data_IF_542877232175
#
_entry.id   IF_542877232175
#
_cell.length_a   1.000
_cell.length_b   1.000
_cell.length_c   1.000
_cell.angle_alpha   90.00
_cell.angle_beta   90.00
_cell.angle_gamma   90.00
#
_symmetry.space_group_name_H-M   'P 1'
#
loop_
_entity.id
_entity.type
_entity.pdbx_description
1 polymer ?
#
# COMPACT_ATOMS: atom_id res chain seq x y z
N UNK A 1 65.60 22.06 6.46
CA UNK A 1 65.64 23.36 5.48
C UNK A 1 64.75 23.07 4.79
N UNK A 2 63.78 23.68 4.49
CA UNK A 2 63.04 24.84 3.80
C UNK A 2 61.53 24.07 3.54
N UNK A 3 60.49 24.04 4.07
CA UNK A 3 59.40 25.52 3.99
C UNK A 3 58.36 24.92 3.00
N UNK A 4 57.03 24.44 2.60
CA UNK A 4 56.07 25.54 2.53
C UNK A 4 55.56 25.65 1.08
N UNK A 5 54.21 24.85 0.69
CA UNK A 5 53.25 25.98 0.02
C UNK A 5 53.03 25.75 -1.60
N UNK A 6 51.90 25.56 -2.08
CA UNK A 6 51.40 25.43 -3.46
C UNK A 6 50.02 25.29 -3.58
N UNK A 7 49.24 26.01 -3.20
CA UNK A 7 47.94 26.34 -3.74
C UNK A 7 48.08 27.42 -4.86
N UNK A 8 47.44 27.71 -5.80
CA UNK A 8 46.54 27.95 -6.13
C UNK A 8 45.41 27.47 -7.57
N UNK A 9 43.98 27.71 -7.98
CA UNK A 9 43.63 28.48 -8.51
C UNK A 9 41.82 28.00 -8.89
N UNK A 10 41.43 29.14 -8.73
CA UNK A 10 39.75 29.08 -9.15
C UNK A 10 39.67 29.71 -10.52
N UNK A 11 38.84 29.70 -11.18
CA UNK A 11 38.06 29.74 -12.43
C UNK A 11 36.59 30.18 -12.19
N UNK A 12 36.11 31.54 -12.11
CA UNK A 12 34.96 31.86 -11.29
C UNK A 12 34.92 32.54 -13.40
N UNK A 13 33.77 32.48 -14.18
CA UNK A 13 32.72 32.68 -14.92
C UNK A 13 31.45 33.24 -15.08
N UNK A 14 30.82 33.56 -14.30
CA UNK A 14 30.04 34.26 -15.65
C UNK A 14 28.73 33.83 -16.18
N UNK A 15 27.66 33.62 -15.46
CA UNK A 15 26.72 34.41 -15.27
C UNK A 15 26.15 34.86 -17.14
N UNK A 16 25.49 33.72 -17.26
CA UNK A 16 24.63 35.00 -18.76
C UNK A 16 22.94 34.29 -18.71
N UNK A 17 22.06 34.89 -18.10
CA UNK A 17 20.54 34.84 -18.22
C UNK A 17 19.92 35.16 -19.53
N UNK A 18 19.50 34.42 -20.04
CA UNK A 18 18.51 35.07 -21.17
C UNK A 18 17.08 34.25 -21.03
N UNK A 19 16.35 35.53 -20.89
CA UNK A 19 15.04 35.57 -20.95
C UNK A 19 14.46 36.17 -22.53
N UNK A 20 13.21 35.29 -22.72
CA UNK A 20 12.96 35.63 -24.03
C UNK A 20 11.26 35.32 -23.64
N UNK A 21 10.63 36.13 -23.38
CA UNK A 21 9.00 35.46 -23.52
C UNK A 21 8.74 36.74 -24.61
N UNK A 22 7.47 36.24 -24.98
CA UNK A 22 6.25 37.34 -25.88
C UNK A 22 6.53 36.65 -27.32
N UNK A 23 5.28 36.20 -28.44
CA UNK A 23 3.75 36.24 -27.53
C UNK A 23 3.62 35.88 -29.32
N UNK A 24 1.94 35.27 -29.71
CA UNK A 24 1.07 35.94 -30.69
C UNK A 24 -0.19 35.19 -29.81
N UNK A 25 -1.33 35.70 -29.94
CA UNK A 25 -2.62 35.83 -30.16
C UNK A 25 -3.02 36.13 -31.37
N UNK A 26 -4.11 35.59 -31.64
CA UNK A 26 -5.44 35.72 -32.70
C UNK A 26 -6.45 34.80 -32.49
N UNK A 27 -7.64 35.47 -31.90
CA UNK A 27 -8.97 35.83 -32.71
C UNK A 27 -9.75 35.00 -33.20
N UNK A 28 -10.79 34.04 -33.36
CA UNK A 28 -11.78 34.47 -33.91
C UNK A 28 -12.83 33.41 -33.73
N UNK A 29 -13.70 33.81 -33.50
CA UNK A 29 -15.25 33.22 -33.66
C UNK A 29 -15.39 31.66 -33.93
N UNK A 30 -17.12 30.88 -33.66
CA UNK A 30 -18.12 31.60 -33.24
C UNK A 30 -19.26 30.29 -32.52
N UNK A 31 -19.79 30.92 -31.82
CA UNK A 31 -20.69 29.98 -31.16
C UNK A 31 -21.94 29.86 -31.83
N UNK A 32 -23.02 29.03 -31.98
CA UNK A 32 -24.08 29.00 -31.57
C UNK A 32 -24.98 28.41 -30.65
N UNK A 33 -25.57 28.71 -30.60
CA UNK A 33 -26.81 28.17 -29.55
C UNK A 33 -28.05 27.96 -29.97
N UNK A 34 -28.99 27.06 -30.02
CA UNK A 34 -30.05 26.77 -29.98
C UNK A 34 -30.46 25.67 -30.95
N UNK A 35 -31.29 24.40 -30.96
CA UNK A 35 -32.27 24.04 -30.20
C UNK A 35 -32.64 23.21 -29.27
N UNK A 36 -33.70 23.41 -28.51
CA UNK A 36 -34.45 22.39 -27.67
C UNK A 36 -36.10 21.87 -28.16
N UNK A 37 -36.53 21.24 -28.32
CA UNK A 37 -37.85 20.80 -28.08
C UNK A 37 -38.42 20.63 -26.71
N UNK A 38 -39.21 20.80 -26.06
CA UNK A 38 -39.91 20.60 -24.96
C UNK A 38 -40.44 19.61 -25.28
N UNK A 39 -40.81 18.17 -24.73
CA UNK A 39 -42.05 18.11 -23.79
C UNK A 39 -43.51 17.82 -24.41
N UNK A 40 -43.52 16.16 -24.78
CA UNK A 40 -44.70 16.19 -24.71
C UNK A 40 -44.90 14.85 -23.22
N UNK A 41 -46.33 15.88 -22.43
CA UNK A 41 -46.63 15.12 -21.60
C UNK A 41 -47.75 14.30 -21.53
N UNK A 42 -47.97 13.11 -21.54
CA UNK A 42 -48.91 12.28 -20.70
C UNK A 42 -48.77 10.84 -20.43
N UNK A 43 -48.72 10.83 -19.47
CA UNK A 43 -49.87 10.32 -18.32
C UNK A 43 -49.82 8.81 -18.70
N UNK A 44 -49.71 7.49 -18.05
CA UNK A 44 -50.37 6.51 -17.51
C UNK A 44 -49.38 6.09 -16.80
N UNK A 45 -50.21 6.15 -15.32
CA UNK A 45 -49.78 5.62 -13.93
C UNK A 45 -49.81 4.22 -13.89
N UNK A 46 -48.37 3.54 -13.11
CA UNK A 46 -48.94 2.64 -11.56
C UNK A 46 -49.26 1.47 -12.56
N UNK A 47 -48.58 0.41 -11.45
CA UNK A 47 -48.01 0.23 -10.06
C UNK A 47 -46.58 -0.45 -10.33
N UNK A 48 -45.50 -0.37 -9.19
CA UNK A 48 -44.47 -1.35 -9.35
C UNK A 48 -44.90 -3.00 -9.00
N UNK A 49 -43.92 -3.44 -9.51
CA UNK A 49 -43.73 -4.78 -8.87
C UNK A 49 -41.79 -4.73 -8.72
N UNK A 50 -41.31 -4.33 -7.25
CA UNK A 50 -40.09 -4.73 -7.10
C UNK A 50 -40.00 -5.67 -6.14
N UNK A 51 -39.42 -6.81 -6.91
CA UNK A 51 -39.54 -8.46 -6.81
C UNK A 51 -38.24 -8.06 -5.18
N UNK A 52 -39.12 -8.17 -4.20
CA UNK A 52 -38.32 -8.72 -2.72
C UNK A 52 -37.84 -10.02 -2.46
N UNK A 53 -36.37 -10.42 -3.49
CA UNK A 53 -35.86 -11.35 -3.26
C UNK A 53 -34.75 -11.69 -1.72
N UNK A 54 -35.48 -11.18 -0.89
CA UNK A 54 -34.91 -11.37 0.49
C UNK A 54 -35.74 -11.29 1.68
N UNK A 55 -36.77 -11.32 1.33
CA UNK A 55 -37.57 -11.86 2.61
C UNK A 55 -37.64 -13.31 2.93
N UNK A 56 -36.38 -13.80 3.73
CA UNK A 56 -36.83 -14.93 4.86
C UNK A 56 -37.40 -14.35 6.15
N UNK A 57 -38.48 -15.20 6.20
CA UNK A 57 -39.67 -15.22 6.89
C UNK A 57 -38.63 -15.36 8.14
N UNK A 58 -39.04 -15.17 9.43
CA UNK A 58 -38.85 -15.28 10.80
C UNK A 58 -39.50 -16.43 11.20
N UNK A 59 -39.01 -17.51 11.16
CA UNK A 59 -39.55 -18.74 11.32
C UNK A 59 -38.47 -19.00 12.98
N UNK A 60 -39.79 -18.99 13.73
CA UNK A 60 -39.04 -19.20 15.20
C UNK A 60 -39.06 -21.03 15.39
N UNK A 61 -37.42 -21.13 15.19
CA UNK A 61 -37.05 -22.99 15.17
C UNK A 61 -37.12 -23.33 17.03
N UNK A 62 -37.90 -23.56 18.15
CA UNK A 62 -38.20 -24.08 18.60
C UNK A 62 -36.89 -25.20 18.94
N UNK A 63 -36.04 -24.99 19.79
CA UNK A 63 -35.23 -25.95 19.87
C UNK A 63 -34.77 -26.21 21.72
N UNK A 64 -34.93 -26.58 22.12
CA UNK A 64 -35.29 -27.15 23.68
C UNK A 64 -34.09 -26.90 24.26
N UNK A 65 -34.41 -26.27 25.49
CA UNK A 65 -33.83 -25.81 27.11
C UNK A 65 -32.96 -27.78 27.04
N UNK A 66 -31.77 -27.46 27.58
CA UNK A 66 -31.19 -28.50 28.73
C UNK A 66 -31.08 -27.65 29.51
N UNK A 67 -31.25 -27.99 31.01
CA UNK A 67 -31.64 -27.55 32.62
C UNK A 67 -30.26 -27.33 32.88
N UNK A 68 -30.47 -26.29 34.09
CA UNK A 68 -29.44 -25.98 34.92
C UNK A 68 -29.07 -26.81 35.53
N UNK A 69 -27.67 -26.98 35.78
CA UNK A 69 -26.68 -27.88 36.00
C UNK A 69 -25.03 -26.47 36.58
N UNK A 70 -24.70 -25.93 37.29
CA UNK A 70 -23.63 -25.19 37.71
C UNK A 70 -22.90 -25.98 39.03
N UNK A 71 -21.93 -26.13 38.93
CA UNK A 71 -20.25 -25.60 38.75
C UNK A 71 -19.23 -26.57 38.38
N UNK A 72 -18.50 -25.81 37.76
CA UNK A 72 -17.40 -26.60 37.87
C UNK A 72 -16.05 -25.42 36.97
N UNK A 73 -15.18 -24.43 37.98
CA UNK A 73 -14.00 -23.64 37.50
C UNK A 73 -13.41 -23.96 36.55
N UNK A 74 -13.62 -23.48 35.36
CA UNK A 74 -12.12 -23.68 34.34
C UNK A 74 -12.10 -21.69 33.60
N UNK A 75 -11.49 -21.02 34.58
CA UNK A 75 -11.12 -19.59 33.51
C UNK A 75 -9.71 -19.87 33.12
N UNK A 76 -11.24 -20.04 31.39
CA UNK A 76 -10.54 -19.93 30.07
C UNK A 76 -10.84 -18.58 29.90
N UNK A 77 -9.95 -17.47 30.40
CA UNK A 77 -9.77 -16.34 29.80
C UNK A 77 -9.63 -15.48 28.13
N UNK A 78 -10.91 -15.82 27.52
CA UNK A 78 -11.02 -15.43 26.58
C UNK A 78 -11.31 -14.21 26.38
N UNK A 79 -9.55 -13.66 26.17
CA UNK A 79 -9.35 -12.29 25.98
C UNK A 79 -9.50 -11.23 24.45
N UNK A 80 -11.21 -11.82 24.68
CA UNK A 80 -12.10 -10.69 23.21
C UNK A 80 -11.97 -9.55 23.50
N UNK A 81 -11.72 -8.65 22.85
CA UNK A 81 -12.08 -7.40 23.15
C UNK A 81 -13.32 -6.84 22.65
N UNK A 82 -14.02 -5.85 23.89
CA UNK A 82 -14.91 -5.27 23.82
C UNK A 82 -15.49 -4.89 22.07
N UNK A 83 -16.19 -5.53 21.35
CA UNK A 83 -16.25 -5.35 20.24
C UNK A 83 -17.22 -3.87 19.88
N UNK A 84 -17.47 -2.89 20.53
CA UNK A 84 -18.56 -1.73 20.64
C UNK A 84 -17.49 -0.88 19.50
N UNK A 85 -16.35 -0.88 19.29
CA UNK A 85 -15.16 0.34 19.27
C UNK A 85 -14.63 -0.12 17.60
N UNK A 86 -14.71 -1.46 17.11
CA UNK A 86 -14.25 -2.22 15.94
C UNK A 86 -14.91 -1.49 14.87
N UNK A 87 -13.84 -1.23 14.12
CA UNK A 87 -14.67 -0.70 12.64
C UNK A 87 -14.58 -1.71 11.43
N UNK A 88 -13.77 -2.69 11.13
CA UNK A 88 -13.22 -3.26 10.24
C UNK A 88 -12.15 -4.48 10.98
N UNK A 89 -12.55 -5.46 10.69
CA UNK A 89 -11.25 -6.92 10.75
C UNK A 89 -11.65 -7.81 9.98
N UNK A 90 -10.69 -8.88 9.84
CA UNK A 90 -10.29 -9.61 8.61
C UNK A 90 -8.65 -10.07 9.02
N UNK A 91 -8.78 -11.66 8.13
CA UNK A 91 -7.40 -11.68 7.59
C UNK A 91 -6.87 -11.22 6.14
N UNK A 92 -5.57 -10.70 6.35
CA UNK A 92 -5.01 -10.03 4.48
C UNK A 92 -5.40 -11.23 3.65
N UNK A 93 -5.54 -12.18 4.05
CA UNK A 93 -6.36 -12.78 2.66
C UNK A 93 -7.39 -12.81 2.15
N UNK A 94 -8.28 -12.49 2.62
CA UNK A 94 -9.77 -11.85 2.64
C UNK A 94 -9.57 -10.49 2.36
N UNK A 95 -8.97 -9.37 2.85
CA UNK A 95 -9.23 -8.24 3.21
C UNK A 95 -7.44 -8.17 3.22
N UNK A 96 -7.60 -7.18 2.26
CA UNK A 96 -5.88 -7.23 1.38
C UNK A 96 -5.70 -5.77 2.50
N UNK A 97 -4.17 -5.90 2.89
CA UNK A 97 -3.49 -4.52 3.81
C UNK A 97 -4.06 -3.48 3.16
N UNK A 98 -3.36 -3.12 1.61
CA UNK A 98 -3.90 -2.09 0.59
C UNK A 98 -5.47 -1.39 1.00
N UNK A 99 -5.95 -2.71 0.87
CA UNK A 99 -7.71 -1.85 0.67
C UNK A 99 -8.03 -1.88 2.60
N UNK A 100 -7.42 -2.16 3.79
CA UNK A 100 -7.59 -1.66 4.91
C UNK A 100 -6.49 -0.38 4.82
N UNK A 101 -5.55 0.14 4.31
CA UNK A 101 -4.79 1.69 4.20
C UNK A 101 -6.27 2.35 3.78
N UNK A 102 -6.71 2.12 2.35
CA UNK A 102 -7.84 3.04 1.32
C UNK A 102 -8.89 3.39 2.55
N UNK A 103 -9.74 2.30 3.71
CA UNK A 103 -10.39 2.46 3.89
C UNK A 103 -9.70 3.60 4.78
N UNK A 104 -9.09 3.70 5.60
CA UNK A 104 -8.95 4.17 6.53
C UNK A 104 -8.43 5.94 6.06
N UNK A 105 -7.50 5.83 4.98
CA UNK A 105 -7.30 7.31 4.31
C UNK A 105 -8.62 8.07 3.73
N UNK A 106 -9.97 6.98 2.58
CA UNK A 106 -11.36 7.14 2.39
C UNK A 106 -11.98 7.87 3.45
N UNK A 107 -11.88 6.86 4.27
CA UNK A 107 -13.00 7.25 5.02
C UNK A 107 -12.84 8.32 6.43
N UNK A 108 -11.38 8.97 6.36
CA UNK A 108 -11.00 9.84 7.34
C UNK A 108 -10.61 9.38 8.72
N UNK A 109 -10.26 8.10 9.06
CA UNK A 109 -10.67 6.96 10.17
C UNK A 109 -9.40 7.89 10.89
N UNK A 110 -9.80 7.94 12.17
CA UNK A 110 -9.04 8.14 13.50
C UNK A 110 -9.08 7.24 14.58
N UNK A 111 -8.22 6.28 14.57
CA UNK A 111 -7.63 5.28 15.52
C UNK A 111 -6.52 4.10 15.26
N UNK A 112 -6.84 3.16 15.75
CA UNK A 112 -5.78 2.08 15.64
C UNK A 112 -6.12 1.16 14.71
N UNK A 113 -5.28 0.91 13.60
CA UNK A 113 -5.05 -0.02 13.26
C UNK A 113 -4.22 -1.40 13.61
N UNK A 114 -4.85 -2.58 14.39
CA UNK A 114 -3.74 -3.49 14.90
C UNK A 114 -3.28 -4.16 13.93
N UNK A 115 -2.30 -5.38 13.75
CA UNK A 115 -1.68 -5.91 13.03
C UNK A 115 -1.69 -7.29 13.87
N UNK A 116 -2.05 -8.46 14.03
CA UNK A 116 -1.72 -9.61 14.42
C UNK A 116 -0.92 -10.33 13.89
N UNK A 117 0.30 -10.83 14.04
CA UNK A 117 1.20 -12.05 13.09
C UNK A 117 1.95 -12.77 13.60
N UNK A 118 3.00 -13.36 13.33
CA UNK A 118 3.78 -14.46 14.02
C UNK A 118 4.27 -13.78 15.52
N UNK A 119 4.55 -12.69 15.12
CA UNK A 119 5.44 -11.95 16.73
C UNK A 119 4.70 -10.79 17.32
N UNK A 120 5.33 -10.08 17.70
CA UNK A 120 4.47 -8.82 18.35
C UNK A 120 3.60 -8.18 17.52
N UNK A 121 2.13 -7.31 17.96
CA UNK A 121 1.40 -7.04 17.11
C UNK A 121 1.95 -5.62 16.73
N UNK A 122 1.90 -5.08 15.31
CA UNK A 122 2.45 -4.06 14.58
C UNK A 122 1.27 -2.74 14.87
N UNK A 123 1.19 -1.95 15.82
CA UNK A 123 0.34 -1.01 15.64
C UNK A 123 0.28 0.01 14.53
N UNK A 124 -0.43 0.67 13.72
CA UNK A 124 -0.53 1.89 12.88
C UNK A 124 -1.73 2.94 13.52
N UNK A 125 -1.17 4.00 13.76
CA UNK A 125 -1.93 4.91 14.46
C UNK A 125 -2.62 6.08 13.39
N UNK A 126 -3.53 5.75 12.99
CA UNK A 126 -4.48 6.96 12.04
C UNK A 126 -5.30 8.31 12.79
N UNK A 127 -5.21 9.69 12.24
CA UNK A 127 -6.16 10.22 12.47
C UNK A 127 -6.41 11.36 11.22
N UNK A 128 -7.43 11.51 11.19
CA UNK A 128 -8.53 12.32 9.70
C UNK A 128 -7.89 11.56 8.51
N UNK A 129 -7.71 10.17 8.35
CA UNK A 129 -7.60 9.28 7.37
C UNK A 129 -5.94 9.56 7.13
N UNK A 130 -5.14 10.10 7.81
CA UNK A 130 -3.34 10.42 7.59
C UNK A 130 -2.37 9.56 8.83
N UNK A 131 -1.74 8.99 8.33
CA UNK A 131 -1.41 7.62 8.70
C UNK A 131 0.51 8.93 9.78
N UNK A 132 -0.12 8.53 11.48
CA UNK A 132 0.85 9.56 12.17
C UNK A 132 2.10 8.54 12.63
N UNK A 133 1.96 7.20 12.95
CA UNK A 133 3.21 6.26 12.96
C UNK A 133 2.26 4.88 13.13
N UNK A 134 3.84 4.21 12.47
CA UNK A 134 3.63 2.77 13.16
C UNK A 134 4.85 2.14 14.51
N UNK A 135 4.06 1.54 15.26
CA UNK A 135 4.42 0.92 16.06
C UNK A 135 4.36 -0.31 16.98
N UNK A 136 5.15 -0.96 17.82
CA UNK A 136 4.94 -2.46 18.14
C UNK A 136 5.39 -1.93 19.88
N UNK A 137 4.84 -2.79 20.63
CA UNK A 137 5.52 -2.97 22.08
C UNK A 137 6.73 -3.51 22.45
N UNK A 138 7.15 -3.88 21.10
CA UNK A 138 8.90 -4.74 21.34
C UNK A 138 10.00 -3.90 20.49
N UNK A 139 10.37 -2.98 21.81
CA UNK A 139 11.24 -2.07 21.16
C UNK A 139 12.72 -2.57 20.16
N UNK A 140 13.02 -4.21 20.35
CA UNK A 140 13.83 -4.79 19.65
C UNK A 140 13.23 -5.11 18.14
N UNK A 141 12.16 -5.47 18.21
CA UNK A 141 11.81 -5.62 16.58
C UNK A 141 11.23 -4.21 16.22
N UNK A 142 11.09 -2.86 16.78
CA UNK A 142 11.06 -1.78 16.40
C UNK A 142 12.19 -1.31 16.07
N UNK A 143 13.22 -1.53 16.30
CA UNK A 143 14.73 -1.07 15.98
C UNK A 143 15.90 -2.29 16.57
N UNK A 144 15.63 -2.93 15.48
CA UNK A 144 16.97 -4.03 15.74
C UNK A 144 17.90 -3.97 15.32
N UNK A 145 18.31 -2.86 14.38
CA UNK A 145 19.91 -2.19 14.19
C UNK A 145 19.85 -0.84 15.30
N UNK A 146 20.88 -0.16 16.35
CA UNK A 146 20.63 0.69 16.70
C UNK A 146 21.59 1.59 15.98
N UNK A 147 20.87 2.56 15.18
CA UNK A 147 21.21 3.53 14.26
C UNK A 147 22.35 4.81 14.99
N UNK A 148 22.99 5.30 14.27
CA UNK A 148 24.36 5.75 14.69
C UNK A 148 23.88 7.31 15.80
N UNK A 149 22.64 7.59 15.74
CA UNK A 149 21.91 8.81 16.58
C UNK A 149 21.75 8.62 17.77
N UNK A 150 21.44 7.05 17.82
CA UNK A 150 21.48 6.35 19.16
C UNK A 150 22.49 6.05 19.95
N UNK A 151 24.03 6.14 19.15
CA UNK A 151 25.52 5.71 19.77
C UNK A 151 25.59 6.82 20.74
N UNK A 152 25.37 7.76 20.77
CA UNK A 152 25.86 8.93 21.68
C UNK A 152 24.73 9.52 22.98
N UNK A 153 24.58 8.52 23.03
CA UNK A 153 22.92 9.08 23.87
C UNK A 153 23.08 8.20 25.00
N UNK A 154 23.01 8.00 26.23
CA UNK A 154 22.87 7.71 27.82
C UNK A 154 22.30 6.56 27.58
N UNK A 155 22.62 5.09 27.71
CA UNK A 155 22.55 3.33 28.05
C UNK A 155 20.85 4.20 28.76
N UNK A 156 20.63 4.75 29.90
CA UNK A 156 20.01 4.85 30.92
C UNK A 156 19.00 5.31 30.41
N UNK A 157 18.70 6.63 29.48
CA UNK A 157 17.71 7.14 29.16
C UNK A 157 17.41 6.21 28.03
N UNK A 158 18.37 5.71 27.17
CA UNK A 158 17.59 4.85 25.73
C UNK A 158 16.93 3.40 26.65
N UNK A 159 17.31 3.22 27.46
CA UNK A 159 16.46 2.04 28.58
C UNK A 159 15.44 2.36 28.46
N UNK A 160 15.25 3.00 29.45
CA UNK A 160 13.78 3.92 29.89
C UNK A 160 13.13 4.35 28.66
N UNK A 161 13.16 5.03 27.62
CA UNK A 161 12.47 5.18 26.78
C UNK A 161 11.83 3.94 26.24
N UNK A 162 12.27 3.04 26.23
CA UNK A 162 12.39 1.87 25.44
C UNK A 162 11.76 1.26 26.40
N UNK A 163 11.39 0.72 27.35
CA UNK A 163 10.13 0.26 28.31
C UNK A 163 9.10 1.16 28.47
N UNK A 164 9.27 2.27 27.84
CA UNK A 164 8.07 3.18 28.24
C UNK A 164 7.43 2.85 26.98
N UNK A 165 7.69 2.53 25.81
CA UNK A 165 7.32 1.75 24.73
C UNK A 165 6.60 0.42 24.84
N UNK A 166 7.77 -0.34 25.74
CA UNK A 166 6.67 -1.93 25.97
C UNK A 166 5.30 -1.63 26.79
N UNK A 167 5.41 -0.69 27.78
CA UNK A 167 4.12 -0.40 28.46
C UNK A 167 2.64 0.52 27.48
N UNK A 168 3.81 1.12 27.02
CA UNK A 168 2.54 2.45 26.49
C UNK A 168 2.38 2.14 24.91
N UNK A 169 3.29 1.38 23.78
CA UNK A 169 2.81 1.18 22.55
C UNK A 169 3.68 2.80 21.85
N UNK A 170 3.64 3.92 22.98
CA UNK A 170 4.14 5.09 21.98
C UNK A 170 6.01 4.80 21.93
N UNK A 171 6.26 5.26 20.59
CA UNK A 171 7.33 4.96 19.63
C UNK A 171 8.71 5.56 20.75
N UNK A 172 9.66 5.01 21.08
CA UNK A 172 10.58 5.34 22.07
C UNK A 172 11.41 6.80 21.45
N UNK A 173 11.43 6.85 20.54
CA UNK A 173 11.91 8.04 19.73
C UNK A 173 11.09 9.17 20.16
N UNK A 174 10.01 8.98 20.19
CA UNK A 174 9.29 10.25 20.89
C UNK A 174 9.22 10.81 22.19
N UNK A 175 9.37 9.89 22.88
CA UNK A 175 10.06 9.77 24.26
C UNK A 175 11.08 10.14 24.36
N UNK A 176 12.11 10.10 23.30
CA UNK A 176 13.53 10.34 23.72
C UNK A 176 13.62 11.87 23.18
N UNK A 177 12.58 12.78 22.15
CA UNK A 177 12.68 14.08 21.61
C UNK A 177 11.99 15.00 23.15
N UNK A 178 10.36 14.25 23.59
CA UNK A 178 10.16 14.77 24.57
C UNK A 178 11.11 14.95 25.98
N UNK A 179 11.91 14.28 26.12
CA UNK A 179 12.58 14.31 27.23
C UNK A 179 14.40 15.50 26.73
N UNK A 180 14.14 16.07 25.47
CA UNK A 180 15.04 16.76 24.81
C UNK A 180 16.42 16.20 24.98
N UNK A 181 16.46 14.88 25.17
CA UNK A 181 17.64 13.59 24.66
C UNK A 181 17.86 13.45 23.40
N UNK A 182 17.04 13.79 22.57
CA UNK A 182 17.04 13.88 20.67
C UNK A 182 16.40 15.20 20.21
N UNK A 183 16.89 15.37 19.46
CA UNK A 183 16.71 16.75 18.69
C UNK A 183 15.10 16.18 18.20
N UNK A 184 13.85 16.78 18.29
CA UNK A 184 12.53 16.78 18.05
C UNK A 184 12.55 16.02 16.02
N UNK A 185 13.16 16.76 15.50
CA UNK A 185 13.10 16.43 14.02
C UNK A 185 14.21 14.94 13.77
N UNK A 186 14.65 14.99 14.13
CA UNK A 186 15.65 13.34 14.18
C UNK A 186 15.22 12.63 14.77
N UNK A 187 14.52 12.55 16.15
CA UNK A 187 13.35 11.41 16.52
C UNK A 187 11.91 11.24 15.42
N UNK A 188 11.95 12.69 14.75
CA UNK A 188 10.70 11.72 13.96
C UNK A 188 11.02 11.52 12.70
N UNK A 189 12.35 11.83 11.95
CA UNK A 189 12.44 10.91 11.10
C UNK A 189 13.09 9.69 11.23
N UNK A 190 13.38 9.27 12.23
CA UNK A 190 13.70 8.05 12.71
C UNK A 190 12.56 6.70 13.20
N UNK A 191 11.40 7.83 13.64
CA UNK A 191 10.18 7.04 13.61
C UNK A 191 9.79 6.76 12.46
N UNK A 192 9.66 7.91 11.54
CA UNK A 192 8.83 7.47 10.38
C UNK A 192 9.92 6.27 10.29
N UNK A 193 11.45 6.18 9.41
CA UNK A 193 12.06 5.29 8.88
C UNK A 193 12.05 3.84 9.40
N UNK A 194 11.72 3.56 10.61
CA UNK A 194 11.86 2.53 12.01
C UNK A 194 10.32 2.32 11.53
N UNK A 195 9.24 2.88 11.64
CA UNK A 195 7.74 2.81 11.53
C UNK A 195 7.75 1.98 9.96
N UNK A 196 8.47 2.48 9.07
CA UNK A 196 7.43 1.60 7.83
C UNK A 196 8.77 0.65 7.80
N UNK A 197 9.44 0.90 8.65
CA UNK A 197 10.55 -0.83 7.92
C UNK A 197 10.00 -1.58 9.21
N UNK A 198 8.90 -0.89 10.08
CA UNK A 198 8.09 -2.18 10.56
C UNK A 198 6.84 -2.81 10.17
N UNK A 199 6.45 -2.08 9.76
CA UNK A 199 5.33 -2.00 8.41
C UNK A 199 5.39 -2.58 7.44
N UNK A 200 6.65 -2.88 7.00
CA UNK A 200 6.82 -3.48 5.24
C UNK A 200 6.87 -5.35 5.68
N UNK A 201 7.06 -5.69 6.82
CA UNK A 201 7.27 -7.06 7.41
C UNK A 201 5.62 -7.46 7.09
N UNK A 202 4.62 -6.66 7.18
CA UNK A 202 3.46 -7.43 7.39
C UNK A 202 2.94 -7.58 5.62
N UNK A 203 4.00 -6.84 4.59
CA UNK A 203 2.96 -6.65 3.37
C UNK A 203 3.76 -8.36 2.92
N UNK A 204 4.78 -9.17 3.71
CA UNK A 204 5.51 -11.01 3.21
C UNK A 204 4.79 -11.63 4.05
N UNK A 205 3.90 -11.35 5.20
CA UNK A 205 3.53 -11.98 6.44
C UNK A 205 2.37 -12.43 6.02
N UNK A 206 2.03 -14.41 6.47
CA UNK A 206 1.13 -15.33 5.49
C UNK A 206 -0.40 -14.68 6.99
N UNK A 207 -1.44 -14.77 6.28
CA UNK A 207 -2.31 -14.87 7.01
C UNK A 207 -2.76 -13.55 8.30
N UNK A 208 -1.74 -12.46 8.24
CA UNK A 208 -1.84 -11.01 9.26
C UNK A 208 -3.60 -10.96 9.31
N UNK A 209 -4.00 -11.15 10.66
CA UNK A 209 -5.30 -10.93 10.83
C UNK A 209 -4.98 -9.06 11.77
N UNK A 210 -5.88 -8.50 10.75
CA UNK A 210 -6.15 -6.49 10.60
C UNK A 210 -7.69 -6.61 11.60
N UNK A 211 -7.13 -5.48 12.25
CA UNK A 211 -8.51 -5.08 13.18
C UNK A 211 -8.37 -3.54 13.34
N UNK A 212 -9.18 -2.29 12.88
CA UNK A 212 -9.31 -1.08 13.07
C UNK A 212 -10.00 -0.92 14.22
N UNK A 213 -9.51 -0.45 15.40
CA UNK A 213 -10.57 0.53 16.46
C UNK A 213 -10.77 2.00 16.29
N UNK A 214 -11.14 2.19 16.63
CA UNK A 214 -11.79 3.65 16.69
C UNK A 214 -11.62 4.62 17.75
N UNK A 215 -10.70 4.99 18.03
CA UNK A 215 -10.52 5.14 19.83
C UNK A 215 -9.68 6.66 19.88
N UNK A 216 -10.42 8.14 20.02
CA UNK A 216 -10.30 8.81 19.95
C UNK A 216 -8.80 9.29 20.91
N UNK A 217 -9.17 8.66 22.42
CA UNK A 217 -7.83 8.75 23.23
C UNK A 217 -6.79 8.26 23.32
N UNK A 218 -6.67 7.23 22.27
CA UNK A 218 -5.12 7.27 21.72
C UNK A 218 -4.29 8.38 21.20
N UNK A 219 -4.67 9.37 21.07
CA UNK A 219 -3.87 10.42 20.38
C UNK A 219 -3.38 11.48 21.00
N UNK A 220 -4.17 11.75 22.46
CA UNK A 220 -3.45 12.34 23.27
C UNK A 220 -2.26 12.51 23.23
N UNK A 221 -1.51 11.04 23.12
CA UNK A 221 -0.27 11.54 23.14
C UNK A 221 0.76 11.82 21.51
N UNK A 222 -0.14 11.96 20.45
CA UNK A 222 0.49 12.48 19.60
C UNK A 222 -0.42 13.30 18.74
N UNK A 223 -0.51 14.01 19.43
CA UNK A 223 -1.56 15.34 19.23
C UNK A 223 -0.38 16.07 18.24
N UNK A 224 0.95 16.14 18.32
CA UNK A 224 2.16 17.31 17.95
C UNK A 224 2.93 15.98 17.20
N UNK A 225 2.25 15.06 16.77
CA UNK A 225 2.92 14.06 15.36
C UNK A 225 2.31 15.01 14.47
N UNK A 226 2.84 15.19 13.02
CA UNK A 226 2.21 15.02 11.82
C UNK A 226 1.71 14.25 11.39
N UNK A 227 0.90 14.05 10.61
CA UNK A 227 0.09 12.69 9.71
C UNK A 227 0.68 12.67 8.01
N UNK A 228 0.95 11.42 7.49
CA UNK A 228 1.13 11.39 6.35
C UNK A 228 -0.20 11.84 5.69
N UNK A 229 -0.54 12.54 4.73
CA UNK A 229 -1.84 12.25 4.12
C UNK A 229 -1.87 11.72 3.23
N UNK A 230 -0.65 11.15 2.38
CA UNK A 230 -0.91 10.75 1.47
C UNK A 230 -0.30 9.47 0.92
N UNK A 231 -1.28 8.23 2.06
CA UNK A 231 -1.54 6.93 2.46
C UNK A 231 -0.98 5.91 0.93
N UNK A 232 -0.88 6.40 -0.06
CA UNK A 232 -0.96 5.61 -1.35
C UNK A 232 0.54 5.51 -1.93
N UNK A 233 0.71 6.88 -1.75
CA UNK A 233 2.91 6.80 -1.38
C UNK A 233 3.42 6.61 -0.33
N UNK A 234 2.82 6.80 0.98
CA UNK A 234 3.54 5.78 2.15
C UNK A 234 3.67 4.33 1.71
N UNK A 235 2.22 3.61 1.19
CA UNK A 235 2.28 2.33 0.90
C UNK A 235 3.33 2.13 -0.31
N UNK A 236 3.18 2.99 -0.97
CA UNK A 236 4.41 2.59 -2.00
C UNK A 236 6.23 2.41 -1.39
N UNK A 237 6.28 3.65 -0.67
CA UNK A 237 7.75 3.40 0.10
C UNK A 237 7.58 2.57 1.56
N UNK A 238 6.74 2.00 1.89
CA UNK A 238 6.76 0.38 2.84
C UNK A 238 7.05 -0.75 1.67
N UNK A 239 6.59 -0.57 0.90
CA UNK A 239 6.89 -1.89 -0.19
C UNK A 239 8.19 -1.78 -1.04
N UNK A 240 8.60 -0.28 -0.93
CA UNK A 240 9.73 -0.52 -1.32
C UNK A 240 11.54 -1.15 -0.04
N UNK A 241 10.65 -0.98 0.90
CA UNK A 241 11.31 -1.84 2.38
C UNK A 241 11.22 -3.21 2.74
N UNK A 242 10.51 -3.78 2.09
CA UNK A 242 10.64 -5.31 1.61
C UNK A 242 11.23 -6.26 1.25
N UNK A 243 12.28 -6.77 2.37
CA UNK A 243 13.11 -7.63 1.91
C UNK A 243 12.72 -9.08 1.90
N UNK A 244 13.56 -9.61 1.32
CA UNK A 244 13.20 -11.01 1.32
C UNK A 244 12.09 -11.96 0.20
N UNK A 245 11.92 -10.68 -0.95
CA UNK A 245 10.89 -11.34 -1.82
C UNK A 245 10.65 -12.42 -2.55
N UNK A 246 11.66 -12.91 -2.78
CA UNK A 246 12.70 -14.21 -3.30
C UNK A 246 11.81 -15.47 -2.87
N UNK A 247 12.21 -15.56 -1.67
CA UNK A 247 11.43 -16.37 -0.33
C UNK A 247 10.21 -16.41 -0.16
N UNK A 248 9.60 -15.46 0.10
CA UNK A 248 8.10 -15.17 0.09
C UNK A 248 6.91 -14.66 -1.14
N UNK A 249 7.12 -14.23 -2.02
CA UNK A 249 6.53 -14.12 -3.19
C UNK A 249 6.75 -14.75 -4.33
N UNK A 250 6.37 -15.85 -4.60
CA UNK A 250 6.33 -17.04 -5.65
C UNK A 250 5.77 -16.01 -6.95
N UNK A 251 6.94 -15.59 -7.58
CA UNK A 251 6.40 -15.10 -8.61
C UNK A 251 6.77 -15.94 -9.91
N UNK A 252 6.33 -16.77 -10.80
CA UNK A 252 6.96 -17.30 -12.19
C UNK A 252 7.21 -16.09 -12.93
N UNK A 253 8.39 -16.35 -13.23
CA UNK A 253 9.28 -15.11 -14.74
C UNK A 253 8.39 -14.78 -15.68
N UNK A 254 7.50 -16.28 -16.38
CA UNK A 254 6.81 -16.49 -17.06
C UNK A 254 5.39 -15.58 -17.03
N UNK A 255 4.95 -15.07 -15.87
CA UNK A 255 3.53 -14.63 -15.67
C UNK A 255 3.58 -13.23 -16.28
N UNK A 256 2.39 -13.11 -16.73
CA UNK A 256 1.98 -11.97 -17.64
C UNK A 256 1.14 -10.57 -16.82
N UNK A 257 1.77 -9.49 -16.25
CA UNK A 257 1.21 -8.26 -15.49
C UNK A 257 0.45 -7.91 -16.61
N UNK A 258 -0.78 -7.51 -16.30
CA UNK A 258 -1.87 -6.78 -16.61
C UNK A 258 -2.44 -6.07 -15.69
N UNK A 259 -3.00 -4.54 -16.31
CA UNK A 259 -3.15 -3.61 -15.08
C UNK A 259 -5.06 -4.19 -15.24
N UNK A 260 -5.05 -3.82 -13.44
CA UNK A 260 -6.49 -4.02 -12.94
C UNK A 260 -7.73 -2.89 -13.52
N UNK A 261 -8.94 -2.83 -13.69
CA UNK A 261 -9.87 -2.05 -14.30
C UNK A 261 -9.47 -0.55 -13.74
N UNK A 262 -8.91 -0.41 -12.24
CA UNK A 262 -8.54 0.91 -11.39
C UNK A 262 -7.09 0.83 -11.72
N UNK A 263 -6.70 -0.06 -12.09
CA UNK A 263 -4.71 -0.40 -12.21
C UNK A 263 -4.26 0.90 -12.44
N UNK A 264 -4.74 1.09 -14.16
CA UNK A 264 -4.00 2.07 -14.71
C UNK A 264 -4.09 3.88 -14.28
N UNK A 265 -5.45 3.96 -13.65
CA UNK A 265 -5.74 5.03 -12.77
C UNK A 265 -4.83 5.39 -11.64
N UNK A 266 -4.68 4.32 -11.01
CA UNK A 266 -4.09 4.44 -9.64
C UNK A 266 -2.55 4.50 -9.46
N UNK A 267 -1.72 3.72 -10.89
CA UNK A 267 -0.37 3.76 -11.42
C UNK A 267 0.09 5.38 -11.32
N UNK A 268 -0.94 5.93 -12.18
CA UNK A 268 -0.60 7.29 -12.72
C UNK A 268 -0.49 8.39 -10.96
N UNK A 269 -1.14 8.77 -10.04
CA UNK A 269 -1.31 9.04 -9.03
C UNK A 269 0.01 8.66 -7.88
N UNK A 270 0.94 7.73 -8.69
CA UNK A 270 1.66 7.38 -7.34
C UNK A 270 3.33 8.59 -7.69
N UNK A 271 3.99 8.68 -6.75
CA UNK A 271 4.94 8.79 -6.79
C UNK A 271 6.47 8.29 -7.48
N UNK A 272 6.24 7.43 -8.42
CA UNK A 272 7.23 6.96 -8.87
C UNK A 272 8.78 7.11 -9.18
N UNK A 273 9.75 6.20 -9.22
CA UNK A 273 10.76 5.89 -9.96
C UNK A 273 11.20 6.09 -10.85
N UNK A 274 11.68 6.38 -11.51
CA UNK A 274 12.16 6.31 -13.42
C UNK A 274 11.93 5.02 -13.55
N UNK A 275 12.61 4.09 -13.18
CA UNK A 275 12.67 2.48 -13.09
C UNK A 275 11.12 2.22 -13.22
N UNK A 276 10.41 2.57 -11.49
CA UNK A 276 9.42 1.59 -12.07
C UNK A 276 7.74 2.08 -12.40
N UNK A 277 8.40 3.15 -13.41
CA UNK A 277 7.39 4.00 -13.82
C UNK A 277 7.39 3.35 -15.21
N UNK A 278 9.28 3.28 -15.79
CA UNK A 278 9.31 2.33 -17.05
C UNK A 278 8.94 0.99 -16.84
N UNK A 279 8.97 0.36 -15.65
CA UNK A 279 8.53 -0.66 -15.77
C UNK A 279 7.23 -0.87 -15.92
N UNK A 280 6.20 -0.19 -15.07
CA UNK A 280 4.74 -0.08 -15.27
C UNK A 280 4.18 0.00 -17.03
N UNK A 281 5.25 1.22 -17.70
CA UNK A 281 4.98 1.24 -18.83
C UNK A 281 5.14 0.42 -20.12
N UNK A 282 5.36 -0.82 -19.65
CA UNK A 282 5.60 -2.80 -20.48
C UNK A 282 4.46 -3.27 -20.43
N UNK A 283 3.70 -2.94 -19.14
CA UNK A 283 2.28 -3.78 -18.63
C UNK A 283 1.31 -3.75 -20.12
N UNK A 284 0.97 -4.64 -20.70
CA UNK A 284 0.20 -4.88 -22.23
C UNK A 284 -0.46 -5.92 -22.26
N UNK A 285 -0.49 -6.71 -21.01
CA UNK A 285 -1.29 -7.79 -21.22
C UNK A 285 -0.70 -9.00 -21.79
N UNK A 286 0.56 -8.86 -22.73
CA UNK A 286 0.60 -10.14 -23.47
C UNK A 286 2.37 -10.43 -23.19
N UNK A 287 3.02 -9.64 -22.38
CA UNK A 287 4.63 -9.74 -21.83
C UNK A 287 4.80 -10.52 -21.25
N UNK A 288 5.80 -11.46 -20.93
CA UNK A 288 6.03 -11.89 -19.34
C UNK A 288 7.06 -11.09 -18.68
N UNK A 289 6.83 -11.07 -17.26
CA UNK A 289 7.86 -9.97 -16.43
C UNK A 289 9.41 -10.53 -16.92
N UNK A 290 9.52 -11.55 -17.34
CA UNK A 290 10.78 -12.15 -17.67
C UNK A 290 11.61 -11.39 -19.52
N UNK A 291 10.46 -10.75 -20.03
CA UNK A 291 10.85 -10.39 -21.16
C UNK A 291 10.79 -9.01 -20.90
N UNK A 292 9.96 -8.44 -19.83
CA UNK A 292 9.78 -6.87 -19.69
C UNK A 292 11.35 -6.35 -18.68
N UNK A 293 11.72 -7.50 -17.85
CA UNK A 293 13.20 -7.47 -17.67
C UNK A 293 13.83 -7.10 -18.59
N UNK A 294 14.14 -8.28 -19.68
CA UNK A 294 15.25 -8.30 -20.52
C UNK A 294 15.09 -7.16 -21.38
N UNK A 295 13.92 -6.38 -21.57
CA UNK A 295 13.82 -5.06 -22.55
C UNK A 295 14.44 -4.12 -21.90
N UNK A 296 13.99 -3.97 -20.68
CA UNK A 296 14.79 -2.50 -19.98
C UNK A 296 15.62 -3.13 -18.79
N UNK A 297 17.02 -4.07 -19.20
CA UNK A 297 17.91 -4.36 -18.96
C UNK A 297 17.99 -4.54 -17.36
N UNK A 298 16.94 -5.15 -16.76
CA UNK A 298 17.14 -5.08 -15.23
C UNK A 298 17.30 -6.22 -14.94
N UNK A 299 17.55 -6.57 -13.67
CA UNK A 299 18.05 -8.40 -12.63
C UNK A 299 16.12 -8.37 -12.90
N UNK A 300 16.53 -9.69 -12.52
CA UNK A 300 14.89 -10.56 -12.43
C UNK A 300 14.37 -10.28 -10.41
N UNK A 301 15.81 -10.13 -9.76
CA UNK A 301 14.91 -9.71 -8.35
C UNK A 301 14.66 -8.30 -8.03
N UNK A 302 14.85 -7.42 -9.22
CA UNK A 302 14.36 -5.60 -8.94
C UNK A 302 13.46 -5.89 -9.59
N UNK A 303 12.90 -7.06 -10.63
CA UNK A 303 11.72 -7.07 -11.68
C UNK A 303 10.64 -7.37 -10.96
N UNK A 304 11.04 -8.54 -10.01
CA UNK A 304 10.02 -8.87 -8.89
C UNK A 304 9.48 -8.00 -8.10
N UNK A 305 10.56 -6.89 -7.36
CA UNK A 305 10.10 -6.33 -6.30
C UNK A 305 9.12 -5.62 -6.91
N UNK A 306 9.54 -4.49 -8.01
CA UNK A 306 8.67 -3.83 -8.97
C UNK A 306 7.12 -4.52 -9.22
N UNK A 307 7.66 -5.56 -9.54
CA UNK A 307 5.87 -6.36 -9.78
C UNK A 307 5.40 -6.79 -8.52
N UNK A 308 5.93 -7.51 -7.03
CA UNK A 308 5.49 -7.37 -5.94
C UNK A 308 4.68 -6.34 -5.43
N UNK A 309 5.16 -4.92 -5.62
CA UNK A 309 4.78 -3.35 -5.17
C UNK A 309 3.52 -3.16 -5.43
N UNK A 310 3.48 -3.76 -6.88
CA UNK A 310 2.43 -3.31 -8.10
C UNK A 310 1.29 -4.37 -7.69
N UNK A 311 1.53 -5.47 -7.09
CA UNK A 311 0.38 -6.64 -7.23
C UNK A 311 -0.39 -6.72 -5.50
N UNK A 312 0.79 -5.41 -4.62
CA UNK A 312 0.33 -5.53 -3.76
C UNK A 312 -0.93 -4.42 -3.51
N UNK A 313 -0.45 -3.27 -4.24
CA UNK A 313 -1.44 -1.78 -4.74
C UNK A 313 -2.45 -2.28 -5.41
N UNK A 314 -3.13 -3.41 -5.61
CA UNK A 314 -3.84 -4.37 -6.61
C UNK A 314 -3.81 -2.72 -7.88
N UNK A 315 -2.73 -2.84 -8.45
CA UNK A 315 -2.62 -1.96 -9.60
C UNK A 315 -2.79 -3.23 -10.74
N UNK A 316 -1.88 -4.36 -10.27
CA UNK A 316 -1.76 -5.04 -11.58
C UNK A 316 -2.02 -6.61 -10.94
N UNK A 317 -2.76 -7.49 -12.20
CA UNK A 317 -2.79 -8.73 -11.68
C UNK A 317 -1.99 -9.62 -12.83
N UNK A 318 -1.44 -10.84 -11.88
CA UNK A 318 -0.62 -11.86 -13.04
C UNK A 318 -1.20 -13.40 -13.70
N UNK A 319 -1.44 -12.99 -14.66
CA UNK A 319 -1.61 -14.09 -15.20
C UNK A 319 -0.65 -15.16 -15.98
N UNK A 320 -0.86 -16.78 -15.83
CA UNK A 320 0.02 -17.28 -15.90
C UNK A 320 -0.12 -17.53 -17.49
N UNK A 321 1.15 -17.96 -17.90
CA UNK A 321 1.47 -17.92 -19.58
C UNK A 321 0.60 -18.97 -20.37
N UNK A 322 0.04 -19.78 -19.92
CA UNK A 322 -0.88 -20.35 -20.02
C UNK A 322 -1.88 -19.71 -21.20
N UNK A 323 -2.50 -18.79 -20.48
CA UNK A 323 -3.68 -17.55 -20.81
C UNK A 323 -3.36 -16.59 -22.41
N UNK A 324 -1.57 -16.30 -22.60
CA UNK A 324 -1.38 -15.23 -23.89
C UNK A 324 -1.49 -16.25 -24.82
N UNK A 325 -1.85 -17.41 -24.98
CA UNK A 325 -1.77 -18.34 -26.20
C UNK A 325 -3.11 -19.26 -26.62
N UNK A 326 -4.25 -18.63 -26.76
CA UNK A 326 -5.06 -19.66 -27.98
C UNK A 326 -3.80 -19.46 -28.92
N UNK A 327 -3.64 -20.45 -29.22
CA UNK A 327 -2.68 -20.98 -30.49
C UNK A 327 -3.28 -20.14 -31.30
N UNK A 328 -2.97 -19.40 -32.69
CA UNK A 328 -3.87 -19.51 -34.07
C UNK A 328 -3.94 -20.70 -34.56
N UNK A 329 -5.06 -21.74 -35.13
CA UNK A 329 -5.30 -22.55 -35.32
C UNK A 329 -4.66 -22.44 -36.77
N UNK A 330 -3.05 -23.03 -36.87
CA UNK A 330 -2.57 -23.52 -37.98
C UNK A 330 -3.08 -24.45 -38.74
N UNK A 331 -4.02 -23.38 -39.56
CA UNK A 331 -4.54 -23.97 -40.64
C UNK A 331 -4.27 -25.49 -41.02
N UNK A 332 -5.21 -26.51 -40.38
CA UNK A 332 -4.37 -27.60 -41.18
C UNK A 332 -4.97 -28.07 -42.67
N UNK A 333 -5.30 -26.95 -43.09
CA UNK A 333 -5.46 -26.89 -44.70
C UNK A 333 -4.05 -26.51 -46.04
N UNK A 334 -3.12 -26.23 -44.72
CA UNK A 334 -1.87 -25.63 -46.23
C UNK A 334 -1.10 -26.75 -45.99
N UNK A 335 -1.48 -27.82 -45.70
CA UNK A 335 -0.60 -29.90 -46.06
C UNK A 335 -1.16 -30.43 -46.93
N UNK A 336 -2.06 -30.21 -47.73
CA UNK A 336 -2.74 -30.74 -48.69
C UNK A 336 -2.33 -30.33 -50.10
N UNK A 337 -1.76 -29.04 -49.80
CA UNK A 337 -2.00 -28.21 -51.47
C UNK A 337 -1.06 -28.72 -52.60
N UNK A 338 0.02 -29.41 -52.47
CA UNK A 338 1.09 -29.38 -53.26
C UNK A 338 1.33 -30.90 -53.69
N UNK A 339 0.57 -31.45 -54.15
CA UNK A 339 0.45 -32.40 -55.24
C UNK A 339 -0.52 -32.93 -56.46
N UNK A 340 -0.41 -32.27 -57.12
CA UNK A 340 -1.26 -32.33 -58.28
C UNK A 340 -0.97 -31.23 -59.82
N UNK A 341 0.08 -31.36 -59.97
CA UNK A 341 0.34 -31.27 -61.73
C UNK A 341 1.72 -31.38 -61.82
N UNK A 342 2.15 -32.10 -63.09
CA UNK A 342 3.19 -32.14 -64.40
C UNK A 342 2.51 -33.40 -65.03
N UNK A 343 2.14 -33.75 -65.54
CA UNK A 343 2.41 -35.07 -67.11
C UNK A 343 2.03 -34.03 -67.76
N UNK A 344 2.46 -34.06 -68.86
CA UNK A 344 2.12 -33.66 -70.02
C UNK A 344 3.68 -33.19 -70.48
#
# INVERSE_FOLDING_TARGET
MRKSSGEPKSIEAEIESSNSEERDQTEDSDVPQADTPAQDAATDAEPAQSEDWWSMSQQTADWAEPATAAPSENVTTSNEPRTADVYFCGHTTLFPLNRALQAISREKLTGLLRSFWEQEPIDLLARDGEIIFVTTRDPELYCPETPALLGDLDVVVLARARDQQRETGTPFFLTLAREESMGREAAMEQMQQFGQKLFSQLWVAPRVWIMFEKKANLLADAADVPGEPNVRDWALETLRLVEHIDETAHFEPASIPAYTRDGFERVQKLKLTPDEAQFASQFNGARSVQQIAKNLRLDLKSARQMLFSFVALEIVECWPASTAAKPEQQSIFQRFGRTARRDR
#
